data_IF_735700636372
#
_entry.id   IF_735700636372
#
_cell.length_a   1.000
_cell.length_b   1.000
_cell.length_c   1.000
_cell.angle_alpha   90.00
_cell.angle_beta   90.00
_cell.angle_gamma   90.00
#
_symmetry.space_group_name_H-M   'P 1'
#
loop_
_entity.id
_entity.type
_entity.pdbx_description
1 polymer ?
#
# COMPACT_ATOMS: atom_id res chain seq x y z
N UNK A 1 20.67 6.91 2.37
CA UNK A 1 20.55 5.53 2.66
C UNK A 1 21.46 4.61 1.67
N UNK A 2 22.08 3.35 2.27
CA UNK A 2 22.58 2.09 1.41
C UNK A 2 21.89 1.57 0.51
N UNK A 3 21.71 1.11 -0.55
CA UNK A 3 21.38 0.23 -1.68
C UNK A 3 21.18 -0.89 -1.18
N UNK A 4 21.53 -1.24 0.39
CA UNK A 4 21.31 -2.78 0.86
C UNK A 4 19.71 -2.72 1.34
N UNK A 5 20.16 -1.58 1.88
CA UNK A 5 18.96 -0.97 2.79
C UNK A 5 17.21 -0.85 2.15
N UNK A 6 17.66 -0.25 1.15
CA UNK A 6 16.72 0.37 0.09
C UNK A 6 16.09 -0.94 -0.09
N UNK A 7 16.63 -2.15 -0.33
CA UNK A 7 16.19 -3.54 -1.26
C UNK A 7 15.71 -4.10 -0.31
N UNK A 8 16.15 -4.19 1.23
CA UNK A 8 15.51 -4.98 2.27
C UNK A 8 13.79 -3.78 2.56
N UNK A 9 13.81 -2.56 2.72
CA UNK A 9 12.71 -1.54 2.63
C UNK A 9 11.68 -2.60 1.60
N UNK A 10 12.24 -2.62 0.49
CA UNK A 10 10.89 -2.53 -0.55
C UNK A 10 10.82 -4.26 -0.37
N UNK A 11 11.81 -5.11 -0.32
CA UNK A 11 10.99 -6.23 0.06
C UNK A 11 10.06 -6.26 0.79
N UNK A 12 10.45 -5.84 2.14
CA UNK A 12 9.62 -6.02 3.43
C UNK A 12 8.00 -4.76 3.45
N UNK A 13 8.25 -4.32 2.50
CA UNK A 13 7.06 -3.40 2.37
C UNK A 13 6.51 -4.27 1.29
N UNK A 14 7.08 -4.89 0.31
CA UNK A 14 6.28 -5.22 -0.39
C UNK A 14 5.24 -6.75 -0.13
N UNK A 15 5.69 -7.65 1.54
CA UNK A 15 5.23 -8.59 2.10
C UNK A 15 4.33 -7.78 2.77
N UNK A 16 4.20 -7.07 3.44
CA UNK A 16 3.25 -6.11 4.30
C UNK A 16 2.05 -5.73 3.30
N UNK A 17 2.55 -5.23 2.24
CA UNK A 17 1.17 -4.85 1.25
C UNK A 17 0.84 -6.05 0.97
N UNK A 18 1.10 -6.49 0.65
CA UNK A 18 0.72 -8.59 0.08
C UNK A 18 -0.50 -8.94 0.81
N UNK A 19 0.67 -9.37 2.01
CA UNK A 19 -0.13 -9.68 3.45
C UNK A 19 -1.74 -9.04 3.24
N UNK A 20 -1.43 -7.68 3.38
CA UNK A 20 -2.56 -6.77 3.92
C UNK A 20 -3.68 -6.54 3.04
N UNK A 21 -3.18 -6.43 1.64
CA UNK A 21 -4.17 -6.83 0.78
C UNK A 21 -4.89 -8.46 0.63
N UNK A 22 -4.48 -9.55 1.22
CA UNK A 22 -5.49 -10.44 1.78
C UNK A 22 -6.17 -10.67 2.64
N UNK A 23 -5.61 -10.36 3.25
CA UNK A 23 -6.43 -9.92 4.47
C UNK A 23 -7.92 -9.28 4.31
N UNK A 24 -7.65 -7.88 3.82
CA UNK A 24 -8.78 -6.62 3.29
C UNK A 24 -9.88 -7.70 2.38
N UNK A 25 -8.60 -8.02 1.50
CA UNK A 25 -9.74 -8.36 -0.30
C UNK A 25 -10.26 -9.52 0.09
N UNK A 26 -9.09 -10.54 0.41
CA UNK A 26 -9.48 -11.87 0.16
C UNK A 26 -9.91 -12.90 1.36
N UNK A 27 -10.18 -11.96 2.66
CA UNK A 27 -10.86 -12.21 3.93
C UNK A 27 -12.07 -11.29 4.39
N UNK A 28 -11.69 -10.13 4.60
CA UNK A 28 -12.90 -9.05 5.27
C UNK A 28 -13.84 -8.39 3.84
N UNK A 29 -13.46 -8.48 2.83
CA UNK A 29 -14.43 -8.04 1.64
C UNK A 29 -14.94 -8.80 1.06
N UNK A 30 -14.61 -10.42 1.10
CA UNK A 30 -14.93 -11.30 0.65
C UNK A 30 -16.40 -11.77 0.40
N UNK A 31 -17.53 -11.34 1.19
CA UNK A 31 -19.04 -10.89 1.59
C UNK A 31 -19.21 -9.73 0.46
N UNK A 32 -18.80 -8.52 0.49
CA UNK A 32 -19.06 -7.60 -0.26
C UNK A 32 -18.61 -7.81 -1.96
N UNK A 33 -17.43 -8.40 -2.23
CA UNK A 33 -17.12 -8.70 -3.59
C UNK A 33 -18.18 -9.72 -3.97
N UNK A 34 -18.19 -11.01 -3.00
CA UNK A 34 -19.83 -12.01 -3.31
C UNK A 34 -21.04 -11.30 -3.58
N UNK A 35 -21.65 -10.34 -3.11
CA UNK A 35 -22.65 -9.57 -2.98
C UNK A 35 -22.80 -8.55 -4.52
N UNK A 36 -21.86 -8.61 -5.09
CA UNK A 36 -21.44 -7.44 -6.63
C UNK A 36 -20.67 -8.53 -7.74
N UNK A 37 -20.84 -9.78 -7.34
CA UNK A 37 -20.21 -10.66 -8.93
C UNK A 37 -20.24 -9.76 -9.70
N UNK A 38 -21.51 -9.48 -10.45
CA UNK A 38 -21.77 -9.19 -11.44
C UNK A 38 -20.77 -7.83 -11.81
N UNK A 39 -20.13 -7.13 -10.98
CA UNK A 39 -19.05 -6.36 -11.30
C UNK A 39 -17.88 -6.53 -11.55
N UNK A 40 -17.48 -7.35 -11.29
CA UNK A 40 -15.85 -8.36 -11.70
C UNK A 40 -15.97 -9.49 -12.56
N UNK A 41 -14.49 -9.46 -12.96
CA UNK A 41 -14.07 -10.41 -14.00
C UNK A 41 -14.48 -11.54 -13.35
N UNK A 42 -14.64 -12.67 -13.98
CA UNK A 42 -14.78 -14.32 -13.44
C UNK A 42 -13.45 -14.54 -12.35
N UNK A 43 -13.77 -15.40 -11.60
CA UNK A 43 -13.07 -16.04 -11.07
C UNK A 43 -11.35 -16.58 -11.53
N UNK A 44 -11.50 -17.32 -12.63
CA UNK A 44 -10.68 -18.06 -13.45
C UNK A 44 -10.00 -16.66 -14.06
N UNK A 45 -10.63 -15.84 -14.84
CA UNK A 45 -9.98 -14.87 -15.29
C UNK A 45 -9.22 -13.91 -14.54
N UNK A 46 -9.55 -13.71 -13.15
CA UNK A 46 -8.82 -12.63 -11.78
C UNK A 46 -7.75 -13.69 -11.86
N UNK A 47 -7.55 -15.17 -11.96
CA UNK A 47 -6.55 -16.23 -11.26
C UNK A 47 -5.30 -16.04 -12.86
N UNK A 48 -5.97 -15.82 -13.62
CA UNK A 48 -4.90 -16.06 -14.95
C UNK A 48 -4.33 -14.83 -15.15
N UNK A 49 -4.83 -13.40 -14.47
CA UNK A 49 -4.53 -11.93 -14.33
C UNK A 49 -3.34 -11.81 -13.11
N UNK A 50 -3.53 -12.20 -11.89
CA UNK A 50 -2.88 -12.37 -10.76
C UNK A 50 -1.53 -11.86 -11.10
N UNK A 51 -0.79 -12.70 -12.14
CA UNK A 51 0.46 -11.96 -12.39
C UNK A 51 0.75 -10.24 -12.57
N UNK A 52 -0.18 -9.60 -13.16
CA UNK A 52 -0.43 -8.30 -13.07
C UNK A 52 -0.28 -7.93 -11.90
N UNK A 53 -1.35 -7.91 -11.16
CA UNK A 53 -1.94 -7.84 -9.57
C UNK A 53 -0.30 -7.72 -9.14
N UNK A 54 0.43 -8.44 -9.08
CA UNK A 54 1.96 -9.01 -8.28
C UNK A 54 2.57 -7.47 -8.92
N UNK A 55 2.92 -7.28 -10.01
CA UNK A 55 3.48 -6.63 -10.60
C UNK A 55 3.21 -5.38 -10.54
N UNK A 56 2.12 -5.04 -10.67
CA UNK A 56 1.16 -3.42 -10.03
C UNK A 56 1.69 -3.27 -8.60
N UNK A 57 1.38 -3.92 -7.38
CA UNK A 57 1.92 -4.34 -6.15
C UNK A 57 3.36 -3.61 -6.44
N UNK A 58 4.45 -4.69 -7.23
CA UNK A 58 5.99 -4.24 -6.88
C UNK A 58 5.99 -2.85 -7.28
N UNK A 59 5.48 -2.90 -8.32
CA UNK A 59 5.49 -1.10 -8.77
C UNK A 59 5.68 0.00 -8.09
N UNK A 60 3.84 -0.34 -7.00
CA UNK A 60 3.48 0.93 -6.17
C UNK A 60 4.75 0.63 -4.67
N UNK A 61 5.41 -0.49 -4.44
CA UNK A 61 6.16 -0.17 -3.22
C UNK A 61 7.28 0.27 -3.37
N UNK A 62 8.13 -0.51 -5.04
CA UNK A 62 8.99 0.18 -5.34
C UNK A 62 9.32 1.78 -5.47
N UNK A 63 7.81 2.32 -5.98
CA UNK A 63 7.96 3.91 -6.02
C UNK A 63 7.75 4.61 -5.10
N UNK A 64 7.28 4.11 -3.92
CA UNK A 64 6.40 4.54 -2.47
C UNK A 64 7.75 4.40 -1.76
N UNK A 65 8.28 3.39 -1.66
CA UNK A 65 9.92 3.88 -0.73
C UNK A 65 11.02 4.63 -1.47
N UNK A 66 11.18 4.31 -2.85
CA UNK A 66 12.01 5.35 -3.37
C UNK A 66 11.38 6.99 -3.15
N UNK A 67 9.97 6.70 -3.30
CA UNK A 67 9.83 8.50 -2.87
C UNK A 67 9.99 9.01 -1.55
N UNK A 68 9.73 7.65 -0.64
CA UNK A 68 10.42 8.22 0.80
C UNK A 68 11.65 8.21 0.75
N UNK A 69 12.43 7.24 0.26
CA UNK A 69 13.95 7.33 0.65
C UNK A 69 14.78 8.35 -0.40
N UNK A 70 14.11 9.34 -0.99
CA UNK A 70 14.84 10.29 -1.73
C UNK A 70 14.04 11.70 -1.67
N UNK A 71 12.93 11.56 -1.21
CA UNK A 71 12.34 13.03 -0.66
C UNK A 71 12.32 13.13 0.87
N UNK A 72 12.12 12.47 1.46
CA UNK A 72 11.53 12.38 3.12
C UNK A 72 13.14 11.98 3.90
N UNK A 73 14.22 11.03 3.29
CA UNK A 73 15.20 10.66 4.27
C UNK A 73 15.56 11.22 4.94
N UNK A 74 16.17 12.28 4.18
CA UNK A 74 17.20 13.24 5.49
C UNK A 74 15.80 14.25 6.23
N UNK A 75 14.83 14.19 6.22
CA UNK A 75 13.76 14.69 7.56
C UNK A 75 12.58 13.35 7.88
N UNK A 76 12.80 12.25 7.50
CA UNK A 76 12.91 10.85 8.37
C UNK A 76 13.53 10.92 9.68
N UNK A 77 14.19 11.40 10.18
CA UNK A 77 14.72 10.91 11.41
C UNK A 77 13.34 10.46 12.55
N UNK A 78 12.33 11.24 12.22
CA UNK A 78 11.12 11.64 13.03
C UNK A 78 9.59 10.48 12.71
N UNK A 79 8.85 9.52 12.98
CA UNK A 79 8.26 8.89 12.91
C UNK A 79 6.89 9.32 12.48
N UNK A 80 7.05 10.78 13.29
CA UNK A 80 5.45 11.33 12.11
C UNK A 80 5.94 11.92 11.22
N UNK A 81 6.65 12.56 10.25
CA UNK A 81 7.10 12.63 9.17
C UNK A 81 6.71 11.16 8.11
N UNK A 82 7.26 10.20 8.87
CA UNK A 82 6.58 8.59 8.27
C UNK A 82 5.05 8.35 8.26
N UNK A 83 4.85 8.28 8.81
CA UNK A 83 3.21 8.68 9.40
C UNK A 83 1.93 9.14 8.13
N UNK A 84 3.28 10.81 8.38
CA UNK A 84 2.50 12.04 7.53
C UNK A 84 2.53 11.81 5.85
N UNK A 85 3.84 11.12 5.88
CA UNK A 85 3.82 10.36 4.31
C UNK A 85 3.21 9.17 4.02
N UNK A 86 2.84 8.39 4.56
CA UNK A 86 2.08 7.00 4.29
C UNK A 86 0.56 8.25 4.41
N UNK A 87 0.25 8.89 5.25
CA UNK A 87 -1.15 9.46 5.23
C UNK A 87 -1.63 10.30 3.31
N UNK A 88 -0.71 11.27 2.80
CA UNK A 88 -0.57 11.46 1.80
C UNK A 88 -0.77 10.80 0.38
N UNK A 89 0.27 9.69 0.76
CA UNK A 89 0.39 8.60 -0.28
C UNK A 89 -1.28 8.18 -0.38
N UNK A 90 -1.39 7.52 0.73
CA UNK A 90 -2.76 6.72 0.89
C UNK A 90 -4.51 7.47 0.06
N UNK A 91 -4.14 8.89 0.67
CA UNK A 91 -5.05 10.26 -0.12
C UNK A 91 -4.88 10.06 -1.62
N UNK A 92 -3.37 10.22 -2.34
CA UNK A 92 -2.91 10.61 -3.47
C UNK A 92 -3.34 9.11 -4.03
N UNK A 93 -3.31 8.13 -3.40
CA UNK A 93 -3.83 6.72 -4.12
C UNK A 93 -5.35 6.16 -3.96
N UNK A 94 -5.96 6.75 -2.37
CA UNK A 94 -7.34 6.64 -2.72
C UNK A 94 -8.33 7.12 -3.29
N UNK A 95 -7.56 8.29 -3.86
CA UNK A 95 -8.09 9.26 -4.61
C UNK A 95 -9.08 8.30 -6.22
N UNK A 96 -8.25 7.00 -6.01
CA UNK A 96 -9.03 6.34 -7.31
C UNK A 96 -10.13 5.37 -6.94
N UNK A 97 -10.23 5.34 -5.51
CA UNK A 97 -11.43 4.12 -5.26
C UNK A 97 -12.63 5.49 -5.40
N UNK A 98 -12.58 6.53 -5.34
CA UNK A 98 -13.65 7.96 -5.35
C UNK A 98 -13.97 7.84 -6.62
N UNK A 99 -13.25 7.64 -7.34
CA UNK A 99 -13.11 7.76 -9.13
C UNK A 99 -14.02 6.68 -9.66
N UNK A 100 -13.50 5.61 -9.61
CA UNK A 100 -14.35 3.99 -9.58
C UNK A 100 -15.75 4.08 -9.17
N UNK A 101 -15.91 4.66 -7.92
CA UNK A 101 -17.72 4.47 -7.40
C UNK A 101 -18.10 5.63 -8.37
N UNK A 102 -17.43 6.45 -8.97
CA UNK A 102 -18.74 6.91 -10.08
C UNK A 102 -18.42 6.50 -11.35
N UNK A 103 -17.55 6.04 -11.95
CA UNK A 103 -17.47 4.74 -13.02
C UNK A 103 -17.90 3.84 -13.32
N UNK A 104 -17.91 3.34 -12.31
CA UNK A 104 -18.25 1.81 -11.85
C UNK A 104 -19.85 1.96 -10.86
N UNK A 105 -20.75 0.77 -11.54
CA UNK A 105 -21.86 0.93 -10.46
C UNK A 105 -21.85 0.05 -9.27
N UNK A 106 -20.51 0.49 -8.41
CA UNK A 106 -20.41 -0.40 -6.91
C UNK A 106 -21.05 0.82 -6.23
N UNK A 107 -21.29 -0.22 -4.80
CA UNK A 107 -22.14 0.05 -3.90
C UNK A 107 -20.85 1.19 -3.19
N UNK A 108 -21.34 2.19 -2.75
CA UNK A 108 -20.59 3.28 -1.58
C UNK A 108 -19.74 2.50 -0.96
N UNK A 109 -20.43 1.86 0.36
CA UNK A 109 -19.71 1.29 1.05
C UNK A 109 -18.10 0.33 0.74
N UNK A 110 -18.23 -0.47 -0.89
CA UNK A 110 -17.11 -1.10 -1.20
C UNK A 110 -15.86 0.18 -1.07
N UNK A 111 -16.42 1.43 -2.02
CA UNK A 111 -15.32 2.27 -2.11
C UNK A 111 -14.60 3.32 -1.22
N UNK A 112 -15.62 3.37 0.05
CA UNK A 112 -15.48 3.58 1.29
C UNK A 112 -13.90 2.67 1.98
N UNK A 113 -14.69 1.89 2.05
CA UNK A 113 -13.64 0.32 2.70
C UNK A 113 -12.06 0.58 2.10
N UNK A 114 -12.43 0.57 0.65
CA UNK A 114 -11.03 0.81 -0.59
C UNK A 114 -10.40 1.99 0.18
N UNK A 115 -11.00 2.77 0.41
CA UNK A 115 -10.64 4.67 -0.08
C UNK A 115 -9.67 4.27 2.12
N UNK A 116 -10.45 3.87 2.91
CA UNK A 116 -10.00 4.26 4.26
C UNK A 116 -8.95 3.02 4.84
N UNK A 117 -9.10 1.58 3.78
CA UNK A 117 -7.94 0.62 3.76
C UNK A 117 -6.81 0.98 3.42
N UNK A 118 -6.51 1.99 1.99
CA UNK A 118 -5.67 2.14 1.26
C UNK A 118 -4.81 3.18 2.30
N UNK A 119 -5.50 4.03 3.08
CA UNK A 119 -4.79 4.86 3.86
C UNK A 119 -4.15 4.33 5.41
N UNK A 120 -4.93 3.54 5.44
CA UNK A 120 -4.13 2.90 7.01
C UNK A 120 -2.83 2.08 6.45
N UNK A 121 -3.10 1.47 5.15
CA UNK A 121 -2.28 0.38 4.22
C UNK A 121 -0.66 1.14 4.30
N UNK A 122 -1.05 2.55 3.31
CA UNK A 122 -0.01 3.13 3.36
C UNK A 122 0.61 4.05 4.32
N UNK A 123 0.06 3.77 5.57
CA UNK A 123 0.90 4.65 6.79
C UNK A 123 1.45 3.49 7.75
N UNK A 124 1.41 2.48 7.65
CA UNK A 124 1.39 1.14 7.78
C UNK A 124 2.78 1.02 6.96
N UNK A 125 2.85 0.91 5.48
CA UNK A 125 3.67 0.98 5.01
C UNK A 125 5.12 2.04 5.38
N UNK A 126 4.40 3.00 5.20
CA UNK A 126 5.17 4.62 5.42
C UNK A 126 6.28 4.19 6.92
N UNK A 127 5.80 3.33 7.84
CA UNK A 127 6.01 3.33 9.02
C UNK A 127 7.15 1.98 9.19
N UNK A 128 6.49 1.07 8.61
CA UNK A 128 7.63 -0.59 8.16
C UNK A 128 8.91 0.31 7.40
N UNK A 129 8.79 1.02 6.18
CA UNK A 129 9.78 1.76 5.12
C UNK A 129 10.78 2.47 6.53
N UNK A 130 10.10 3.23 7.17
CA UNK A 130 11.08 3.87 8.73
C UNK A 130 11.85 3.03 9.04
N UNK A 131 11.21 1.92 9.77
CA UNK A 131 11.83 1.27 10.66
C UNK A 131 13.14 0.73 10.17
N UNK A 132 12.88 -0.04 8.66
CA UNK A 132 14.45 -0.34 8.22
C UNK A 132 15.40 0.47 7.66
N UNK A 133 15.05 1.70 7.13
CA UNK A 133 15.45 2.89 7.10
C UNK A 133 16.47 3.85 8.13
N UNK A 134 15.95 3.57 9.22
CA UNK A 134 16.68 4.02 10.64
C UNK A 134 17.90 4.26 10.75
N UNK A 135 18.90 4.62 10.63
CA UNK A 135 20.17 4.75 10.99
C UNK A 135 20.27 4.23 12.41
N UNK A 136 20.90 2.85 12.61
CA UNK A 136 21.42 2.52 13.64
C UNK A 136 22.37 3.71 14.49
N UNK A 137 21.50 4.03 15.55
CA UNK A 137 22.15 5.07 16.63
C UNK A 137 23.87 4.29 17.22
N UNK A 138 25.04 4.89 16.42
CA UNK A 138 26.02 4.91 16.45
C UNK A 138 26.32 5.34 18.36
N UNK A 139 26.32 4.71 19.39
CA UNK A 139 26.97 5.00 20.65
C UNK A 139 28.16 6.38 20.44
N UNK A 140 27.44 7.70 21.28
CA UNK A 140 28.51 8.41 21.67
C UNK A 140 29.64 8.14 22.06
N UNK A 141 30.86 7.86 21.75
CA UNK A 141 31.79 7.78 22.51
C UNK A 141 32.06 9.22 22.95
#
# INVERSE_FOLDING_TARGET
MNIKRLILAIVVAFIVLWVTDFLIHGVWMTPDYRATQQLWRTGAEMTSHMGWMLCAQLLFVITFVVVCAKGFASSTAKISCAAGYGLLMGLFSGAWALIVYVIVPMPGSIAVKWFLTGIVQTILLGLVTFWICRPSAQPQD
#
